data_IF_940309462277
#
_entry.id   IF_940309462277
#
_cell.length_a   1.000
_cell.length_b   1.000
_cell.length_c   1.000
_cell.angle_alpha   90.00
_cell.angle_beta   90.00
_cell.angle_gamma   90.00
#
_symmetry.space_group_name_H-M   'P 1'
#
loop_
_entity.id
_entity.type
_entity.pdbx_description
1 polymer ?
#
# COMPACT_ATOMS: atom_id res chain seq x y z
N UNK A 1 4.17 -14.59 -2.16
CA UNK A 1 4.54 -13.82 -1.53
C UNK A 1 5.58 -13.31 -1.96
N UNK A 2 6.75 -12.55 -1.54
CA UNK A 2 8.08 -12.50 -2.20
C UNK A 2 8.89 -11.65 -0.56
N UNK A 3 8.57 -12.14 0.66
CA UNK A 3 9.20 -12.24 1.55
C UNK A 3 10.69 -11.96 1.87
N UNK A 4 11.67 -10.72 2.46
CA UNK A 4 12.62 -10.93 2.06
C UNK A 4 13.04 -10.94 3.44
N UNK A 5 14.40 -11.68 4.04
CA UNK A 5 14.74 -11.49 5.36
C UNK A 5 14.64 -10.24 5.65
N UNK A 6 14.69 -9.65 7.19
CA UNK A 6 14.53 -8.47 8.12
C UNK A 6 13.37 -7.93 7.56
N UNK A 7 12.35 -8.06 6.63
CA UNK A 7 10.97 -7.74 6.24
C UNK A 7 10.65 -6.93 7.08
N UNK A 8 9.90 -5.96 7.32
CA UNK A 8 8.60 -5.40 8.56
C UNK A 8 7.52 -5.92 7.76
N UNK A 9 7.00 -6.63 8.80
CA UNK A 9 5.73 -7.00 8.81
C UNK A 9 4.31 -6.60 9.48
N UNK A 10 3.10 -5.95 8.78
CA UNK A 10 1.55 -5.72 9.64
C UNK A 10 1.47 -7.12 9.88
N UNK A 11 0.39 -7.04 11.13
CA UNK A 11 -0.18 -8.45 11.55
C UNK A 11 -1.03 -7.41 12.32
N UNK A 12 -2.49 -8.16 11.40
CA UNK A 12 -3.83 -7.29 11.89
C UNK A 12 -4.84 -8.40 12.05
N UNK A 13 -6.06 -8.30 12.93
CA UNK A 13 -6.96 -9.00 13.07
C UNK A 13 -7.85 -8.84 12.27
N UNK A 14 -8.59 -9.51 11.96
CA UNK A 14 -9.55 -9.61 10.98
C UNK A 14 -10.58 -10.88 10.95
N UNK A 15 -11.83 -10.38 11.77
CA UNK A 15 -12.91 -12.04 11.41
C UNK A 15 -12.20 -12.92 12.21
N UNK A 16 -11.81 -13.24 13.14
CA UNK A 16 -10.97 -14.42 13.80
C UNK A 16 -10.14 -14.67 13.09
N UNK A 17 -9.07 -14.21 11.96
CA UNK A 17 -7.98 -14.19 11.51
C UNK A 17 -6.82 -13.32 11.59
N UNK A 18 -5.80 -13.84 11.51
CA UNK A 18 -4.47 -13.04 11.32
C UNK A 18 -4.07 -13.03 10.07
N UNK A 19 -4.32 -11.52 9.26
CA UNK A 19 -4.09 -11.12 8.37
C UNK A 19 -2.55 -11.02 8.46
N UNK A 20 -1.49 -11.32 7.80
CA UNK A 20 -0.47 -10.77 7.40
C UNK A 20 0.30 -10.17 6.58
N UNK A 21 0.66 -8.75 6.33
CA UNK A 21 1.04 -7.74 5.43
C UNK A 21 2.12 -7.29 4.91
N UNK A 22 2.92 -6.75 4.14
CA UNK A 22 4.22 -6.35 4.16
C UNK A 22 4.02 -5.06 4.45
N UNK A 23 4.61 -4.57 5.01
CA UNK A 23 4.70 -3.04 5.22
C UNK A 23 5.74 -2.88 3.82
N UNK A 24 4.97 -1.72 3.13
CA UNK A 24 5.66 -1.33 1.85
C UNK A 24 6.90 0.31 2.26
N UNK A 25 7.78 -0.32 1.52
CA UNK A 25 8.36 1.23 1.37
C UNK A 25 8.21 1.77 0.43
N UNK A 26 8.49 3.34 0.62
CA UNK A 26 8.36 4.30 -0.51
C UNK A 26 8.45 3.80 -1.81
N UNK A 27 9.26 3.36 -2.24
CA UNK A 27 10.21 2.72 -3.46
C UNK A 27 9.03 1.83 -3.89
N UNK A 28 8.55 0.79 -3.34
CA UNK A 28 7.67 0.42 -3.38
C UNK A 28 6.20 0.07 -4.02
N UNK A 29 6.08 1.25 -3.12
CA UNK A 29 4.51 1.90 -3.26
C UNK A 29 4.20 2.53 -4.93
N UNK A 30 5.82 2.98 -5.36
CA UNK A 30 5.95 3.54 -6.72
C UNK A 30 5.96 2.78 -7.84
N UNK A 31 6.38 1.57 -7.51
CA UNK A 31 6.25 0.48 -8.20
C UNK A 31 4.59 -0.40 -8.47
N UNK A 32 4.06 -0.31 -7.01
CA UNK A 32 2.75 -0.41 -7.47
C UNK A 32 1.64 0.39 -8.01
N UNK A 33 2.56 1.60 -7.85
CA UNK A 33 1.45 2.80 -8.58
C UNK A 33 1.83 2.75 -10.08
N UNK A 34 2.81 2.07 -10.57
CA UNK A 34 3.17 2.09 -12.03
C UNK A 34 2.30 1.05 -12.68
N UNK A 35 1.60 0.11 -11.86
CA UNK A 35 1.03 -1.66 -12.58
C UNK A 35 -0.86 -0.82 -12.90
N UNK A 36 -0.39 -0.50 -14.25
CA UNK A 36 -1.67 -0.43 -15.37
C UNK A 36 -2.59 0.07 -15.38
N UNK A 37 -3.09 1.01 -14.14
CA UNK A 37 -3.79 2.55 -13.76
C UNK A 37 -3.42 3.82 -13.94
N UNK A 38 -2.89 4.67 -13.99
CA UNK A 38 -3.00 5.84 -13.21
C UNK A 38 -3.90 5.94 -12.70
N UNK A 39 -3.38 6.45 -10.82
CA UNK A 39 -4.57 6.78 -10.37
C UNK A 39 -5.22 8.10 -10.42
N UNK A 40 -6.57 8.06 -10.39
CA UNK A 40 -7.06 9.61 -10.93
C UNK A 40 -7.52 9.83 -9.21
N UNK A 41 -6.74 10.81 -8.98
CA UNK A 41 -7.16 11.33 -7.34
C UNK A 41 -7.78 12.50 -7.84
N UNK A 42 -9.34 12.28 -7.33
CA UNK A 42 -9.80 13.04 -7.54
C UNK A 42 -9.75 14.66 -6.35
N UNK A 43 -9.17 15.29 -7.13
CA UNK A 43 -8.72 16.75 -6.06
C UNK A 43 -9.98 17.08 -5.28
N UNK A 44 -9.73 17.26 -3.81
CA UNK A 44 -11.35 17.90 -3.36
C UNK A 44 -11.32 18.93 -3.54
N UNK A 45 -12.54 19.70 -3.38
CA UNK A 45 -13.21 20.55 -4.61
C UNK A 45 -12.92 22.38 -3.83
N UNK A 46 -12.27 22.13 -2.42
CA UNK A 46 -12.05 22.93 -2.00
C UNK A 46 -10.39 23.43 -2.00
N UNK A 47 -9.79 23.06 -3.39
CA UNK A 47 -8.35 23.48 -3.83
C UNK A 47 -8.38 24.52 -4.87
N UNK A 48 -9.55 25.35 -5.10
CA UNK A 48 -9.47 26.44 -6.05
C UNK A 48 -8.40 27.53 -5.96
N UNK A 49 -7.51 27.55 -6.08
CA UNK A 49 -6.20 28.74 -6.84
C UNK A 49 -6.21 29.41 -7.98
#
# INVERSE_FOLDING_TARGET
>A
MNLKPGQRLQLVEKDGKIEVRPILTADQLIGFLRESEPLVFEREKDREI
#
